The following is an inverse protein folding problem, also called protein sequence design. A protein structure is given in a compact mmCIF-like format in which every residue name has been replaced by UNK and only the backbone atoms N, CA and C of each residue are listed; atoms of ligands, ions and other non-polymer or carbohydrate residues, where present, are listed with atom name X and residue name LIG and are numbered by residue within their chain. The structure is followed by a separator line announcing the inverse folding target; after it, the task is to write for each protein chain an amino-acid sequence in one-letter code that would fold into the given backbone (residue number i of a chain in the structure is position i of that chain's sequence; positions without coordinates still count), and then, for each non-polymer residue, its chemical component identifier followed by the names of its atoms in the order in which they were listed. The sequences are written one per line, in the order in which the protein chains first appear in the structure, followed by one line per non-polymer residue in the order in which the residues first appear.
data_IF_264305349654
#
_entry.id   IF_264305349654
#
_cell.length_a   1.000
_cell.length_b   1.000
_cell.length_c   1.000
_cell.angle_alpha   90.00
_cell.angle_beta   90.00
_cell.angle_gamma   90.00
#
_symmetry.space_group_name_H-M   'P 1'
#
loop_
_entity.id
_entity.type
_entity.pdbx_description
1 polymer ?
#
# COMPACT_ATOMS: atom_id res chain seq x y z
N UNK A 1 -8.63 -28.83 -8.08
CA UNK A 1 -8.43 -27.23 -8.40
C UNK A 1 -8.44 -26.76 -6.96
N UNK A 2 -7.46 -25.90 -6.74
CA UNK A 2 -7.46 -24.81 -5.70
C UNK A 2 -8.11 -23.72 -6.18
N UNK A 3 -8.88 -23.01 -5.52
CA UNK A 3 -9.34 -21.73 -6.04
C UNK A 3 -8.63 -20.75 -5.39
N UNK A 4 -7.75 -19.92 -6.65
CA UNK A 4 -6.78 -18.85 -5.83
C UNK A 4 -7.68 -17.88 -4.93
N UNK A 5 -7.42 -17.45 -4.24
CA UNK A 5 -7.91 -16.83 -2.83
C UNK A 5 -8.07 -15.19 -3.10
N UNK A 6 -8.62 -14.35 -3.28
CA UNK A 6 -8.86 -13.21 -3.74
C UNK A 6 -8.31 -12.36 -2.42
N UNK A 7 -7.05 -11.72 -2.84
CA UNK A 7 -6.19 -10.85 -1.40
C UNK A 7 -6.30 -9.96 -1.62
N UNK A 8 -6.66 -9.28 -2.55
CA UNK A 8 -6.49 -7.36 -2.75
C UNK A 8 -8.15 -7.12 -3.76
N UNK A 9 -8.96 -6.30 -3.33
CA UNK A 9 -9.71 -6.05 -4.03
C UNK A 9 -10.00 -4.74 -4.11
N UNK A 10 -9.71 -3.57 -4.91
CA UNK A 10 -9.87 -2.30 -5.43
C UNK A 10 -10.73 -2.21 -6.18
N UNK A 11 -12.28 -1.27 -5.94
CA UNK A 11 -13.38 -1.14 -6.49
C UNK A 11 -13.45 0.49 -6.66
N UNK A 12 -13.94 0.91 -7.58
CA UNK A 12 -14.16 2.19 -8.20
C UNK A 12 -13.57 3.21 -7.75
N UNK A 13 -11.74 3.18 -7.78
CA UNK A 13 -10.98 4.18 -7.02
C UNK A 13 -10.98 5.30 -7.81
N UNK A 14 -11.39 6.26 -7.32
CA UNK A 14 -11.55 7.61 -7.91
C UNK A 14 -9.79 8.52 -6.96
N UNK A 15 -9.21 8.96 -7.63
CA UNK A 15 -8.44 9.79 -7.31
C UNK A 15 -8.01 11.34 -8.16
N UNK A 16 -8.59 12.51 -7.24
CA UNK A 16 -8.58 13.89 -7.09
C UNK A 16 -7.49 14.87 -6.81
N UNK A 17 -6.57 15.53 -6.98
CA UNK A 17 -5.42 16.34 -6.25
C UNK A 17 -6.55 17.49 -5.89
N UNK A 18 -5.50 18.35 -4.98
CA UNK A 18 -6.17 19.71 -4.42
C UNK A 18 -6.28 20.54 -5.56
N UNK A 19 -5.28 20.51 -6.81
CA UNK A 19 -5.12 21.05 -7.87
C UNK A 19 -6.07 20.60 -9.38
N UNK A 20 -7.33 20.12 -9.16
CA UNK A 20 -8.10 19.44 -9.87
C UNK A 20 -7.60 18.30 -10.84
N UNK A 21 -5.92 18.20 -10.48
CA UNK A 21 -5.47 17.18 -11.55
C UNK A 21 -6.50 15.48 -11.31
N UNK A 22 -7.33 15.19 -11.91
CA UNK A 22 -7.64 13.82 -11.83
C UNK A 22 -7.12 12.82 -12.21
N UNK A 23 -6.27 11.84 -11.04
CA UNK A 23 -4.84 10.87 -11.56
C UNK A 23 -5.49 9.53 -11.58
N UNK A 24 -6.93 9.28 -11.21
CA UNK A 24 -7.87 7.73 -10.97
C UNK A 24 -9.13 7.69 -11.49
N UNK A 25 -9.95 6.98 -12.49
CA UNK A 25 -11.21 7.62 -12.79
C UNK A 25 -12.03 6.08 -12.79
N UNK A 26 -12.39 5.82 -11.29
CA UNK A 26 -13.17 4.25 -11.05
C UNK A 26 -12.34 3.51 -11.59
N UNK A 27 -10.85 2.96 -11.12
CA UNK A 27 -10.17 1.78 -11.56
C UNK A 27 -10.66 1.01 -10.51
N UNK A 28 -10.75 -0.32 -11.02
CA UNK A 28 -10.57 -1.53 -10.79
C UNK A 28 -9.38 -2.33 -10.58
N UNK A 29 -9.41 -3.30 -9.67
CA UNK A 29 -8.02 -3.84 -9.51
C UNK A 29 -8.37 -4.69 -8.44
N UNK A 30 -7.96 -6.80 -8.75
CA UNK A 30 -8.20 -7.32 -8.04
C UNK A 30 -6.54 -8.27 -7.71
N UNK A 31 -6.16 -8.77 -6.98
CA UNK A 31 -4.94 -9.35 -7.09
C UNK A 31 -4.97 -10.48 -5.89
N UNK A 32 -4.88 -11.58 -6.20
CA UNK A 32 -5.13 -13.02 -6.07
C UNK A 32 -3.90 -13.35 -5.42
N UNK A 33 -3.80 -14.08 -4.01
CA UNK A 33 -2.93 -15.01 -3.07
C UNK A 33 -1.68 -15.65 -4.25
N UNK A 34 -0.70 -15.15 -4.05
CA UNK A 34 0.62 -16.20 -5.11
C UNK A 34 0.47 -15.41 -6.39
N UNK A 35 -0.10 -14.40 -6.79
CA UNK A 35 -0.20 -13.90 -8.08
C UNK A 35 1.54 -13.03 -8.00
N UNK A 36 1.55 -12.81 -9.48
CA UNK A 36 2.59 -11.59 -9.85
C UNK A 36 1.71 -11.06 -10.65
N UNK A 37 1.19 -9.77 -10.43
CA UNK A 37 0.12 -8.72 -11.30
C UNK A 37 1.48 -7.59 -11.94
N UNK A 38 1.43 -7.29 -13.03
CA UNK A 38 1.75 -6.28 -13.61
C UNK A 38 1.44 -5.27 -13.99
N UNK A 39 1.48 -4.05 -13.73
CA UNK A 39 0.22 -3.19 -14.14
C UNK A 39 1.67 -2.06 -15.30
N UNK A 40 1.00 -2.18 -16.07
CA UNK A 40 1.65 -1.21 -16.79
C UNK A 40 0.97 -0.41 -17.47
N UNK A 41 1.25 1.12 -17.87
CA UNK A 41 1.12 1.96 -19.00
C UNK A 41 1.97 3.21 -18.82
N UNK A 42 1.66 4.08 -19.75
CA UNK A 42 2.90 5.47 -19.84
C UNK A 42 2.81 6.02 -18.49
N UNK A 43 4.07 7.25 -18.32
CA UNK A 43 3.98 7.72 -17.01
C UNK A 43 2.62 9.17 -17.18
N UNK A 44 2.42 9.13 -15.97
CA UNK A 44 1.24 10.17 -15.72
C UNK A 44 -0.09 9.21 -15.58
N UNK A 45 0.05 8.20 -16.44
CA UNK A 45 -1.35 7.05 -16.42
C UNK A 45 -1.71 6.10 -14.99
N UNK A 46 -1.40 7.14 -13.50
CA UNK A 46 -1.85 7.15 -12.21
C UNK A 46 -1.41 5.82 -11.60
N UNK A 47 -0.54 5.13 -11.95
CA UNK A 47 0.07 3.97 -11.84
C UNK A 47 0.45 3.88 -10.53
N UNK A 48 1.34 5.03 -9.96
CA UNK A 48 2.11 5.45 -8.58
C UNK A 48 0.76 5.96 -7.76
N UNK A 49 -0.13 6.35 -8.25
CA UNK A 49 -1.11 7.10 -7.31
C UNK A 49 -1.69 5.82 -6.99
N UNK A 50 -2.04 5.00 -7.78
CA UNK A 50 -3.06 3.86 -7.29
C UNK A 50 -2.15 2.48 -6.35
N UNK A 51 -0.65 2.40 -6.68
CA UNK A 51 0.13 1.94 -5.83
C UNK A 51 0.39 2.62 -4.22
N UNK A 52 0.31 4.07 -4.38
CA UNK A 52 0.48 4.63 -2.82
C UNK A 52 -1.37 4.77 -2.33
N UNK A 53 -2.00 4.69 -3.03
CA UNK A 53 -3.45 4.28 -2.01
C UNK A 53 -3.46 2.86 -1.69
N UNK A 54 -2.86 1.88 -2.45
CA UNK A 54 -3.41 0.32 -2.19
C UNK A 54 -2.43 0.65 -0.80
N UNK A 55 -1.12 0.90 -0.91
CA UNK A 55 -0.15 1.09 0.17
C UNK A 55 -0.35 1.70 1.64
N UNK A 56 -1.60 2.66 1.29
CA UNK A 56 -2.14 3.16 2.48
C UNK A 56 -1.59 4.50 2.71
N UNK A 57 0.16 5.25 1.85
CA UNK A 57 0.16 6.47 1.87
C UNK A 57 -0.84 7.32 0.87
N UNK A 58 -1.66 7.05 0.28
CA UNK A 58 -2.42 8.27 -0.22
C UNK A 58 -3.65 7.60 0.16
N UNK A 59 -4.74 8.63 0.20
CA UNK A 59 -6.18 8.06 0.03
C UNK A 59 -6.93 7.81 -0.73
N UNK A 60 -7.81 7.24 -1.13
CA UNK A 60 -8.44 7.63 -2.70
C UNK A 60 -9.63 8.57 -2.15
N UNK A 61 -10.22 9.46 -3.16
CA UNK A 61 -11.54 10.55 -3.56
C UNK A 61 -12.52 9.88 -3.17
N UNK A 62 -12.47 8.32 -4.01
CA UNK A 62 -13.70 7.83 -3.81
C UNK A 62 -13.37 6.11 -4.33
N UNK A 63 -14.20 5.21 -4.15
CA UNK A 63 -14.01 3.83 -4.18
C UNK A 63 -13.27 2.85 -2.91
N UNK A 64 -13.61 1.75 -2.71
CA UNK A 64 -13.34 0.94 -2.06
C UNK A 64 -12.51 -0.07 -2.14
N UNK A 65 -11.86 -0.37 -0.93
CA UNK A 65 -10.92 -1.40 -0.82
C UNK A 65 -10.71 -2.58 0.06
N UNK A 66 -10.77 -3.98 -0.24
CA UNK A 66 -11.10 -4.76 0.44
C UNK A 66 -9.80 -5.79 0.80
N UNK A 67 -9.76 -6.33 1.58
CA UNK A 67 -8.48 -7.05 2.12
C UNK A 67 -8.64 -8.13 2.50
N UNK A 68 -8.76 -9.76 1.85
CA UNK A 68 -9.31 -10.78 2.03
C UNK A 68 -10.97 -10.68 2.44
N UNK A 69 -11.41 -10.07 1.38
CA UNK A 69 -12.82 -10.08 1.45
C UNK A 69 -13.61 -8.85 2.44
N UNK A 70 -12.39 -8.19 3.38
CA UNK A 70 -13.01 -7.33 4.08
C UNK A 70 -12.45 -5.77 3.74
N UNK A 71 -13.38 -4.77 4.47
CA UNK A 71 -13.32 -3.93 3.80
C UNK A 71 -12.22 -3.09 5.05
N UNK A 72 -11.35 -2.24 4.12
CA UNK A 72 -10.44 -1.48 4.94
C UNK A 72 -10.31 -0.17 4.78
N UNK A 73 -10.09 0.86 5.37
CA UNK A 73 -9.84 2.20 5.44
C UNK A 73 -8.13 2.23 6.01
N UNK A 74 -7.19 2.83 5.03
CA UNK A 74 -6.02 3.38 5.82
C UNK A 74 -5.69 4.46 6.08
N UNK A 75 -6.00 4.87 7.41
CA UNK A 75 -5.05 5.71 8.04
C UNK A 75 -3.74 6.17 7.85
N UNK A 76 -2.94 5.17 7.93
CA UNK A 76 -1.37 5.16 7.80
C UNK A 76 -0.60 4.02 6.91
N UNK A 77 0.61 3.87 6.14
CA UNK A 77 0.85 2.90 5.19
C UNK A 77 1.35 1.39 5.72
N UNK A 78 1.52 1.57 7.59
CA UNK A 78 1.05 0.90 8.83
C UNK A 78 -0.05 -0.03 8.80
N UNK A 79 -1.20 0.34 8.88
CA UNK A 79 -2.18 0.00 8.34
C UNK A 79 -2.31 -1.05 7.44
N UNK A 80 -1.43 -0.42 5.92
CA UNK A 80 -1.53 -1.82 5.06
C UNK A 80 -0.80 -2.75 5.71
N UNK A 81 0.37 -2.47 5.95
CA UNK A 81 1.81 -3.83 6.22
C UNK A 81 1.19 -4.49 7.67
N UNK A 82 0.24 -4.13 8.38
CA UNK A 82 0.08 -4.99 9.44
C UNK A 82 -1.47 -6.01 9.08
N UNK A 83 -1.51 -5.66 7.77
CA UNK A 83 -2.54 -6.57 5.98
C UNK A 83 -1.52 -7.25 5.89
N UNK A 84 -0.39 -6.98 5.90
CA UNK A 84 0.35 -8.13 4.86
C UNK A 84 0.48 -7.23 3.11
N UNK A 85 0.50 -5.67 3.14
CA UNK A 85 0.92 -5.13 1.92
C UNK A 85 2.04 -4.09 2.31
N UNK A 86 3.16 -4.51 1.79
CA UNK A 86 4.18 -3.39 1.65
C UNK A 86 4.40 -2.85 0.35
N UNK A 87 5.01 -1.80 0.35
CA UNK A 87 5.38 -1.26 -0.89
C UNK A 87 7.24 -1.14 -0.76
N UNK A 88 7.43 -1.56 -1.96
CA UNK A 88 9.06 -0.88 -2.01
C UNK A 88 9.49 0.27 -3.05
N UNK A 89 9.78 1.27 -2.78
CA UNK A 89 9.83 2.37 -3.30
C UNK A 89 10.73 2.41 -4.64
N UNK A 90 10.56 3.13 -5.62
CA UNK A 90 11.44 3.52 -6.77
C UNK A 90 12.88 4.22 -6.36
N UNK A 91 12.14 4.58 -5.21
CA UNK A 91 13.50 5.29 -4.83
C UNK A 91 14.08 4.82 -4.13
N UNK A 92 15.39 4.02 -3.53
CA UNK A 92 16.05 3.27 -2.08
C UNK A 92 15.37 4.01 -1.28
N UNK A 93 14.97 3.70 0.03
CA UNK A 93 14.44 4.05 1.20
C UNK A 93 15.21 3.66 2.40
N UNK A 94 16.79 3.55 1.87
CA UNK A 94 17.39 3.01 3.06
C UNK A 94 17.77 4.26 4.08
N UNK A 95 17.92 4.20 5.27
CA UNK A 95 19.16 4.50 6.34
C UNK A 95 20.61 4.32 6.08
N UNK A 96 21.69 5.16 5.19
CA UNK A 96 22.70 5.00 5.03
C UNK A 96 23.71 4.89 5.89
N UNK A 97 23.39 5.04 7.28
CA UNK A 97 24.27 4.89 8.55
C UNK A 97 23.86 3.47 8.79
N UNK A 98 23.25 2.91 8.63
CA UNK A 98 22.81 1.99 9.23
C UNK A 98 23.94 0.98 8.21
N UNK A 99 23.94 -0.17 9.32
CA UNK A 99 24.05 -1.91 8.31
C UNK A 99 22.94 -2.50 7.86
N UNK A 100 23.62 -3.02 6.50
CA UNK A 100 22.18 -4.22 5.87
C UNK A 100 21.23 -4.71 7.13
N UNK A 101 22.10 -5.55 8.05
CA UNK A 101 21.26 -6.15 9.22
C UNK A 101 19.47 -5.16 9.64
N UNK A 102 20.74 -3.84 10.22
CA UNK A 102 20.47 -3.01 10.92
C UNK A 102 18.98 -2.10 9.96
N UNK A 103 19.35 -1.92 8.34
CA UNK A 103 18.45 -1.73 7.58
C UNK A 103 17.20 -2.62 7.22
N UNK A 104 17.24 -3.91 7.68
CA UNK A 104 16.65 -5.33 7.46
C UNK A 104 15.49 -5.10 8.48
N UNK A 105 15.87 -5.12 9.92
CA UNK A 105 15.27 -5.05 11.07
C UNK A 105 14.28 -3.72 11.21
N UNK A 106 14.80 -3.10 10.65
CA UNK A 106 14.46 -1.60 10.80
C UNK A 106 12.54 -1.65 10.45
N UNK A 107 12.02 -1.28 11.56
CA UNK A 107 10.60 -1.78 11.84
C UNK A 107 9.57 -2.79 12.50
N UNK A 108 10.64 -3.88 12.18
CA UNK A 108 10.57 -4.97 13.37
C UNK A 108 10.68 -5.48 14.42
N UNK A 109 11.25 -3.98 15.07
CA UNK A 109 12.21 -4.06 16.52
C UNK A 109 10.80 -4.28 17.18
N UNK A 110 11.42 -4.66 18.97
CA UNK A 110 10.59 -4.87 19.74
C UNK A 110 10.12 -4.05 20.13
N UNK A 111 9.04 -3.81 20.33
CA UNK A 111 8.27 -2.04 21.13
C UNK A 111 8.60 -1.93 22.29
N UNK A 112 9.16 -1.50 22.89
CA UNK A 112 9.36 -0.88 24.48
C UNK A 112 8.66 -0.37 24.77
N UNK A 113 7.46 -0.58 25.62
CA UNK A 113 6.11 0.27 26.36
C UNK A 113 7.18 1.04 26.82
N UNK A 114 6.68 2.41 27.09
CA UNK A 114 6.90 3.41 27.86
C UNK A 114 7.48 2.95 28.98
N UNK A 115 8.72 2.97 29.21
CA UNK A 115 9.22 3.44 31.28
C UNK A 115 8.24 4.58 31.11
N UNK A 116 7.59 5.19 31.80
CA UNK A 116 7.62 6.26 32.72
C UNK A 116 8.65 6.04 34.03
N UNK A 117 9.32 7.41 33.25
CA UNK A 117 10.08 7.62 34.25
C UNK A 117 9.60 9.05 34.78
N UNK A 118 9.27 9.16 36.49
CA UNK A 118 8.87 9.89 37.05
C UNK A 118 9.81 10.77 37.32
#
# INVERSE_FOLDING_TARGET
MLLSRLFVEMRGIHKVYPDGTVALRGVDLEVYEGEILGLLGENGAGKTTLMKILSGMLRPTRGVIRVRGREVRFRSPRDALELGIGMVHQHFTLVPRFTVLENIVLGAEPRRRHLEVD
#
